data_IF_064952532228
#
_entry.id   IF_064952532228
#
_cell.length_a   1.000
_cell.length_b   1.000
_cell.length_c   1.000
_cell.angle_alpha   90.00
_cell.angle_beta   90.00
_cell.angle_gamma   90.00
#
_symmetry.space_group_name_H-M   'P 1'
#
loop_
_entity.id
_entity.type
_entity.pdbx_description
1 polymer ?
#
# COMPACT_ATOMS: atom_id res chain seq x y z
N UNK A 1 22.49 1.17 27.11
CA UNK A 1 23.06 2.10 25.73
C UNK A 1 22.07 3.02 26.27
N UNK A 2 22.34 3.93 26.55
CA UNK A 2 21.76 5.32 26.26
C UNK A 2 20.88 5.83 25.57
N UNK A 3 20.09 5.72 24.93
CA UNK A 3 19.63 6.41 23.42
C UNK A 3 19.75 8.05 23.95
N UNK A 4 20.79 9.04 23.09
CA UNK A 4 20.69 9.74 23.50
C UNK A 4 19.13 10.57 22.64
N UNK A 5 18.56 12.02 23.29
CA UNK A 5 17.41 12.51 22.77
C UNK A 5 17.54 12.83 21.44
N UNK A 6 16.88 12.60 20.80
CA UNK A 6 16.64 13.08 19.35
C UNK A 6 16.73 14.80 19.54
N UNK A 7 17.55 15.12 18.67
CA UNK A 7 17.74 16.88 19.01
C UNK A 7 16.80 16.99 17.62
N UNK A 8 15.20 17.32 17.71
CA UNK A 8 14.23 17.99 16.81
C UNK A 8 14.71 19.39 16.30
N UNK A 9 15.13 20.03 16.86
CA UNK A 9 15.48 21.62 16.99
C UNK A 9 16.45 21.37 15.86
N UNK A 10 17.61 20.54 15.89
CA UNK A 10 18.99 20.62 15.59
C UNK A 10 18.52 19.79 13.84
N UNK A 11 17.89 18.75 14.12
CA UNK A 11 17.39 18.12 12.80
C UNK A 11 16.26 19.06 11.70
N UNK A 12 15.50 19.97 12.33
CA UNK A 12 14.59 21.08 11.90
C UNK A 12 15.99 22.27 11.13
N UNK A 13 16.77 22.82 12.22
CA UNK A 13 17.13 23.87 11.29
C UNK A 13 18.61 22.93 10.63
N UNK A 14 18.95 22.22 10.39
CA UNK A 14 19.71 21.36 9.70
C UNK A 14 18.42 20.94 8.43
N UNK A 15 17.63 20.56 8.05
CA UNK A 15 17.17 20.39 6.96
C UNK A 15 16.29 21.80 6.67
N UNK A 16 15.81 22.87 7.15
CA UNK A 16 15.51 24.48 6.85
C UNK A 16 16.82 24.93 5.87
N UNK A 17 17.97 24.64 6.32
CA UNK A 17 19.07 24.95 5.64
C UNK A 17 19.68 24.19 4.08
N UNK A 18 18.81 23.04 4.82
CA UNK A 18 19.27 21.94 2.95
C UNK A 18 18.03 22.43 2.01
N UNK A 19 16.91 22.58 2.72
CA UNK A 19 15.98 23.10 2.05
C UNK A 19 16.01 24.48 1.06
N UNK A 20 17.46 25.50 1.30
CA UNK A 20 16.96 26.51 0.40
C UNK A 20 18.47 25.70 -0.44
N UNK A 21 19.04 25.32 -0.49
CA UNK A 21 20.21 24.48 -0.96
C UNK A 21 19.43 23.68 -2.23
N UNK A 22 18.21 22.66 -1.58
CA UNK A 22 17.17 22.03 -2.97
C UNK A 22 17.07 22.85 -3.27
N UNK A 23 16.47 23.93 -3.88
CA UNK A 23 15.87 24.62 -4.22
C UNK A 23 16.99 25.23 -5.73
N UNK A 24 18.16 25.10 -5.05
CA UNK A 24 18.88 25.98 -6.14
C UNK A 24 19.56 24.77 -7.19
N UNK A 25 19.45 23.51 -6.68
CA UNK A 25 20.26 22.36 -7.41
C UNK A 25 19.07 20.84 -7.71
N UNK A 26 17.95 21.90 -8.41
CA UNK A 26 17.09 20.90 -9.50
C UNK A 26 17.37 20.72 -10.58
N UNK A 27 19.08 20.73 -11.24
CA UNK A 27 19.24 20.10 -11.97
C UNK A 27 20.48 19.03 -12.34
N UNK A 28 20.55 18.64 -10.78
CA UNK A 28 21.31 17.27 -10.80
C UNK A 28 20.25 16.32 -10.55
N UNK A 29 21.21 15.12 -10.83
CA UNK A 29 20.08 13.84 -10.82
C UNK A 29 20.66 12.78 -10.17
N UNK A 30 20.99 13.34 -8.83
CA UNK A 30 21.38 12.23 -7.60
C UNK A 30 20.69 12.78 -6.52
N UNK A 31 19.73 12.17 -6.54
CA UNK A 31 18.41 12.35 -5.26
C UNK A 31 19.18 10.81 -4.46
N UNK A 32 19.82 10.46 -4.30
CA UNK A 32 20.12 9.02 -4.12
C UNK A 32 21.33 9.11 -2.58
N UNK A 33 21.64 10.15 -2.14
CA UNK A 33 22.75 10.51 -1.33
C UNK A 33 21.98 11.27 -0.35
N UNK A 34 21.60 11.58 0.25
CA UNK A 34 21.33 12.37 1.74
C UNK A 34 21.84 11.77 2.68
N UNK A 35 23.24 12.29 3.23
CA UNK A 35 23.03 11.24 5.01
C UNK A 35 22.86 11.36 5.87
N UNK A 36 21.82 11.67 5.96
CA UNK A 36 20.26 12.04 6.68
C UNK A 36 19.53 10.83 6.44
N UNK A 37 19.62 10.89 5.44
CA UNK A 37 18.37 9.80 4.57
C UNK A 37 19.33 8.18 4.92
N UNK A 38 20.48 8.36 4.51
CA UNK A 38 21.24 7.24 4.56
C UNK A 38 21.03 6.64 6.25
N UNK A 39 21.48 7.61 7.25
CA UNK A 39 21.38 6.91 8.08
C UNK A 39 20.56 6.41 9.12
N UNK A 40 18.84 7.37 8.42
CA UNK A 40 17.80 6.47 9.07
C UNK A 40 17.02 5.53 8.39
N UNK A 41 17.37 5.31 7.17
CA UNK A 41 17.42 4.14 6.77
C UNK A 41 18.04 2.80 6.65
N UNK A 42 19.66 3.36 6.83
CA UNK A 42 20.57 2.57 7.46
C UNK A 42 19.67 1.74 9.09
N UNK A 43 19.15 2.81 9.36
CA UNK A 43 18.34 2.07 10.88
C UNK A 43 17.21 1.54 11.16
N UNK A 44 16.97 1.37 9.85
CA UNK A 44 15.07 0.63 9.67
C UNK A 44 15.60 -0.50 8.37
N UNK A 45 17.15 -0.93 7.99
CA UNK A 45 17.33 -2.25 7.14
C UNK A 45 17.19 -1.43 6.13
N UNK A 46 17.54 -0.31 4.89
CA UNK A 46 16.97 0.01 3.90
C UNK A 46 15.50 -0.27 3.32
N UNK A 47 14.39 -0.60 4.34
CA UNK A 47 13.20 -0.60 3.67
C UNK A 47 12.24 0.59 4.21
N UNK A 48 12.90 1.99 4.51
CA UNK A 48 11.53 2.72 4.49
C UNK A 48 12.07 3.44 3.21
N UNK A 49 10.55 3.99 3.09
CA UNK A 49 10.22 5.00 1.92
C UNK A 49 10.72 6.43 2.36
N UNK A 50 11.72 6.74 1.23
CA UNK A 50 12.29 8.30 1.73
C UNK A 50 11.52 9.57 1.28
N UNK A 51 11.43 10.72 2.51
CA UNK A 51 10.55 11.65 2.07
C UNK A 51 10.87 12.59 3.76
N UNK A 52 11.09 13.52 3.43
CA UNK A 52 11.14 14.63 4.71
C UNK A 52 9.73 14.97 5.20
N UNK A 53 8.55 14.49 4.77
CA UNK A 53 7.20 14.92 5.11
C UNK A 53 7.12 13.87 6.19
N UNK A 54 7.69 12.43 6.30
CA UNK A 54 7.68 11.67 7.71
C UNK A 54 8.15 12.72 8.71
N UNK A 55 9.33 13.08 8.74
CA UNK A 55 9.85 14.28 10.01
C UNK A 55 8.83 15.07 10.02
N UNK A 56 8.10 16.06 9.38
CA UNK A 56 7.25 16.76 9.72
C UNK A 56 5.65 16.57 10.19
N UNK A 57 5.64 15.27 9.72
CA UNK A 57 4.31 14.42 10.46
C UNK A 57 4.70 14.15 12.04
N UNK A 58 6.08 13.43 11.67
CA UNK A 58 6.87 13.20 13.21
C UNK A 58 6.58 14.63 14.59
N UNK A 59 7.34 15.59 13.85
CA UNK A 59 6.79 16.74 14.65
C UNK A 59 5.84 16.98 15.18
N UNK A 60 4.70 16.98 13.80
CA UNK A 60 3.37 17.11 14.62
C UNK A 60 2.23 16.13 15.40
N UNK A 61 2.96 14.76 15.48
CA UNK A 61 2.34 14.58 16.38
C UNK A 61 3.54 14.54 17.85
N UNK A 62 4.71 14.80 17.78
CA UNK A 62 5.19 15.08 18.98
C UNK A 62 4.93 16.80 19.55
N UNK A 63 4.24 17.51 18.79
CA UNK A 63 4.09 18.47 19.10
C UNK A 63 2.62 18.69 20.06
N UNK A 64 1.64 17.37 19.70
CA UNK A 64 0.23 16.79 19.99
C UNK A 64 0.47 16.14 21.24
N UNK A 65 1.29 15.52 21.62
CA UNK A 65 1.15 14.35 22.25
C UNK A 65 2.32 14.22 23.42
N UNK A 66 3.41 15.25 23.20
CA UNK A 66 4.95 15.21 23.76
C UNK A 66 5.43 13.81 23.95
N UNK A 67 6.12 13.66 24.99
CA UNK A 67 6.95 12.20 25.19
C UNK A 67 6.25 11.06 25.41
N UNK A 68 4.68 11.19 25.59
CA UNK A 68 3.62 9.95 25.37
C UNK A 68 4.04 8.97 24.89
N UNK A 69 4.37 8.98 23.68
CA UNK A 69 4.80 7.77 22.90
C UNK A 69 6.32 6.91 22.82
N UNK A 70 6.99 7.69 23.77
CA UNK A 70 8.51 7.08 24.64
C UNK A 70 8.32 6.47 25.51
N UNK A 71 6.75 6.20 26.66
CA UNK A 71 6.91 5.62 27.47
C UNK A 71 5.82 4.56 27.49
N UNK A 72 5.33 4.50 26.05
CA UNK A 72 4.39 2.88 26.26
C UNK A 72 5.04 2.21 24.89
N UNK A 73 4.40 0.81 24.76
CA UNK A 73 4.72 -0.52 24.21
C UNK A 73 5.47 -0.61 23.39
N UNK A 74 6.20 -0.87 22.19
CA UNK A 74 6.56 -0.65 20.94
C UNK A 74 5.01 -1.12 19.79
N UNK A 75 4.18 -2.04 20.59
CA UNK A 75 3.08 -2.62 19.81
C UNK A 75 2.08 -1.26 19.77
N UNK A 76 1.53 -0.72 21.13
CA UNK A 76 0.52 0.71 21.09
C UNK A 76 1.45 1.99 20.30
N UNK A 77 2.53 2.08 20.18
CA UNK A 77 3.31 2.83 19.42
C UNK A 77 3.24 2.55 18.12
N UNK A 78 2.88 1.76 17.17
CA UNK A 78 3.15 1.05 15.94
C UNK A 78 1.99 1.08 15.99
N UNK A 79 0.34 0.66 16.74
CA UNK A 79 -0.63 0.63 15.96
C UNK A 79 -0.76 2.12 15.65
N UNK A 80 -0.92 3.21 17.11
CA UNK A 80 -1.02 4.52 17.35
C UNK A 80 -0.78 5.47 15.46
N UNK A 81 0.98 5.42 15.67
CA UNK A 81 1.46 5.98 14.64
C UNK A 81 1.01 5.58 13.06
N UNK A 82 1.06 3.97 13.13
CA UNK A 82 0.30 3.11 11.63
C UNK A 82 -1.16 3.90 11.14
N UNK A 83 -2.28 4.16 12.74
CA UNK A 83 -3.48 4.48 11.92
C UNK A 83 -3.33 5.88 11.98
N UNK A 84 -2.75 6.66 13.00
CA UNK A 84 -2.78 8.21 12.99
C UNK A 84 -1.98 8.40 11.40
N UNK A 85 -1.02 8.08 11.02
CA UNK A 85 -0.35 8.27 10.19
C UNK A 85 -0.83 8.08 8.96
N UNK A 86 -1.42 7.06 8.52
CA UNK A 86 -2.33 6.56 7.59
C UNK A 86 -3.83 7.26 6.98
N UNK A 87 -4.31 7.71 8.33
CA UNK A 87 -5.49 8.76 7.93
C UNK A 87 -5.03 10.11 7.48
N UNK A 88 -3.87 10.71 8.21
CA UNK A 88 -3.33 11.91 7.60
C UNK A 88 -2.65 11.75 6.09
N UNK A 89 -1.99 10.81 6.03
CA UNK A 89 -1.61 10.47 4.35
C UNK A 89 -2.43 10.28 3.39
N UNK A 90 -3.55 9.92 3.79
CA UNK A 90 -5.01 9.75 2.85
C UNK A 90 -5.51 11.18 2.69
N UNK A 91 -6.05 11.93 3.94
CA UNK A 91 -6.36 13.29 3.80
C UNK A 91 -5.39 14.22 3.30
N UNK A 92 -4.76 14.10 3.20
CA UNK A 92 -3.20 15.12 2.57
C UNK A 92 -3.65 14.63 0.79
N UNK A 93 -3.72 13.52 0.77
CA UNK A 93 -4.12 12.76 -0.91
C UNK A 93 -5.36 13.47 -1.13
N UNK A 94 -6.43 13.49 -0.53
CA UNK A 94 -7.84 13.77 -0.74
C UNK A 94 -7.77 15.13 -1.21
N UNK A 95 -7.39 16.32 -0.31
CA UNK A 95 -6.97 17.57 -0.33
C UNK A 95 -6.01 18.02 -1.75
N UNK A 96 -4.47 17.25 -2.09
CA UNK A 96 -4.64 17.22 -3.54
C UNK A 96 -5.38 16.88 -4.38
N UNK A 97 -6.15 16.16 -4.37
CA UNK A 97 -6.99 15.22 -5.05
C UNK A 97 -7.71 16.66 -5.44
N UNK A 98 -8.36 17.41 -4.15
CA UNK A 98 -9.53 17.89 -4.87
C UNK A 98 -8.94 19.62 -5.15
N UNK A 99 -7.44 20.01 -4.33
CA UNK A 99 -6.97 21.03 -5.32
C UNK A 99 -6.60 20.63 -7.21
N UNK A 100 -7.07 19.91 -7.76
CA UNK A 100 -6.50 19.66 -8.77
C UNK A 100 -8.31 18.99 -9.44
N UNK A 101 -8.73 19.06 -9.00
CA UNK A 101 -10.34 19.12 -9.36
C UNK A 101 -10.55 17.63 -9.82
N UNK A 102 -9.78 16.31 -9.35
CA UNK A 102 -10.35 15.41 -8.80
C UNK A 102 -10.66 14.48 -8.09
N UNK A 103 -11.85 14.50 -7.43
CA UNK A 103 -12.57 14.22 -6.53
C UNK A 103 -12.90 12.75 -7.08
N UNK A 104 -13.10 11.71 -5.89
CA UNK A 104 -13.22 10.59 -6.39
C UNK A 104 -14.55 10.03 -5.40
N UNK A 105 -15.67 9.28 -6.14
CA UNK A 105 -16.96 8.72 -5.31
C UNK A 105 -16.31 7.70 -4.13
N UNK A 106 -15.58 7.17 -4.34
CA UNK A 106 -14.66 6.41 -3.62
C UNK A 106 -13.67 5.71 -3.09
N UNK A 107 -12.98 6.64 -1.92
CA UNK A 107 -11.79 5.82 -1.46
C UNK A 107 -11.95 4.55 -0.90
N UNK A 108 -11.27 3.33 -1.80
CA UNK A 108 -11.27 2.30 -1.62
C UNK A 108 -10.06 1.80 -0.33
N UNK A 109 -10.18 0.87 0.53
CA UNK A 109 -9.47 0.59 1.64
C UNK A 109 -9.07 -0.64 1.29
N UNK A 110 -7.43 -1.46 1.18
CA UNK A 110 -7.31 -2.77 0.56
C UNK A 110 -7.07 -3.19 1.72
N UNK A 111 -6.89 -3.05 3.02
CA UNK A 111 -7.55 -3.58 4.34
C UNK A 111 -8.88 -4.42 4.31
N UNK A 112 -10.21 -3.44 3.69
CA UNK A 112 -11.60 -4.05 3.82
C UNK A 112 -11.65 -5.22 2.57
N UNK A 113 -11.19 -5.52 1.99
CA UNK A 113 -10.88 -7.15 1.13
C UNK A 113 -10.93 -8.37 2.04
N UNK A 114 -10.33 -7.96 2.91
CA UNK A 114 -9.74 -8.83 4.25
C UNK A 114 -10.80 -9.55 5.65
N UNK A 115 -11.62 -8.17 5.64
CA UNK A 115 -12.58 -8.42 6.46
C UNK A 115 -13.53 -8.94 6.08
N UNK A 116 -13.66 -10.10 7.18
CA UNK A 116 -15.11 -11.40 6.85
C UNK A 116 -16.26 -10.14 7.59
N UNK A 117 -17.42 -9.98 6.76
CA UNK A 117 -18.61 -10.24 6.74
C UNK A 117 -19.28 -10.64 7.60
N UNK A 118 -19.66 -9.76 9.09
CA UNK A 118 -20.41 -10.33 10.47
C UNK A 118 -21.72 -10.55 9.82
N UNK A 119 -22.61 -10.24 9.26
CA UNK A 119 -24.02 -10.29 8.93
C UNK A 119 -24.54 -11.05 7.42
N UNK A 120 -25.55 -11.18 7.12
CA UNK A 120 -25.92 -11.12 5.73
C UNK A 120 -25.80 -12.36 5.15
N UNK A 121 -25.77 -12.78 3.56
CA UNK A 121 -25.71 -14.01 2.95
C UNK A 121 -24.15 -13.77 3.20
N UNK A 122 -23.13 -13.28 2.77
CA UNK A 122 -21.84 -13.47 2.86
C UNK A 122 -21.10 -13.82 4.17
N UNK A 123 -22.34 -13.96 5.42
CA UNK A 123 -21.61 -13.47 6.58
C UNK A 123 -20.36 -15.14 6.76
N UNK A 124 -18.90 -14.57 7.77
CA UNK A 124 -17.98 -15.21 7.65
C UNK A 124 -16.95 -15.64 6.52
N UNK A 125 -17.16 -14.81 5.66
CA UNK A 125 -16.45 -14.81 4.52
C UNK A 125 -15.98 -13.20 3.72
N UNK A 126 -14.61 -12.68 3.30
CA UNK A 126 -14.14 -11.23 3.13
C UNK A 126 -14.24 -11.50 1.58
N UNK A 127 -14.07 -10.47 0.89
CA UNK A 127 -14.55 -10.48 -0.62
C UNK A 127 -13.16 -10.75 -0.90
N UNK A 128 -11.93 -11.28 -0.49
CA UNK A 128 -10.81 -12.15 -0.77
C UNK A 128 -10.99 -13.62 -1.08
N UNK A 129 -12.32 -14.21 0.11
CA UNK A 129 -12.53 -15.42 0.06
C UNK A 129 -13.64 -16.02 -1.25
N UNK A 130 -13.83 -14.39 -1.38
CA UNK A 130 -15.45 -15.00 -2.23
C UNK A 130 -15.18 -15.06 -3.89
N UNK A 131 -13.63 -14.17 -4.04
CA UNK A 131 -13.13 -13.92 -5.21
C UNK A 131 -12.29 -15.45 -5.72
N UNK A 132 -11.94 -15.92 -4.62
CA UNK A 132 -11.19 -17.17 -4.79
C UNK A 132 -12.32 -18.07 -5.10
N UNK A 133 -13.11 -18.23 -4.31
CA UNK A 133 -14.50 -18.69 -4.31
C UNK A 133 -14.74 -19.16 -5.67
N UNK A 134 -14.60 -18.20 -6.59
CA UNK A 134 -15.56 -17.97 -7.67
C UNK A 134 -14.31 -18.46 -8.84
N UNK A 135 -13.18 -18.01 -8.63
CA UNK A 135 -12.30 -18.21 -9.63
C UNK A 135 -11.62 -20.33 -9.55
N UNK A 136 -11.87 -20.37 -8.41
CA UNK A 136 -12.00 -22.12 -8.13
C UNK A 136 -13.41 -22.58 -8.73
N UNK A 137 -14.59 -21.65 -8.69
CA UNK A 137 -15.45 -22.71 -9.50
C UNK A 137 -15.49 -22.73 -10.91
N UNK A 138 -14.98 -21.47 -11.20
CA UNK A 138 -14.03 -21.81 -12.85
C UNK A 138 -13.57 -22.11 -13.47
N UNK A 139 -12.50 -23.09 -12.12
CA UNK A 139 -11.54 -23.88 -12.15
C UNK A 139 -10.14 -23.53 -12.72
N UNK A 140 -9.90 -22.04 -12.33
CA UNK A 140 -8.82 -21.44 -12.56
C UNK A 140 -7.77 -21.60 -11.02
N UNK A 141 -7.93 -22.42 -10.34
CA UNK A 141 -7.37 -22.11 -8.87
C UNK A 141 -6.71 -23.72 -8.76
N UNK A 142 -5.25 -23.90 -8.35
CA UNK A 142 -5.06 -25.12 -7.96
C UNK A 142 -3.69 -25.31 -6.88
N UNK A 143 -3.57 -26.41 -6.35
CA UNK A 143 -2.88 -26.12 -4.77
C UNK A 143 -1.13 -26.85 -5.77
N UNK A 144 0.03 -26.14 -4.92
CA UNK A 144 1.45 -26.64 -5.40
C UNK A 144 2.25 -26.09 -4.51
N UNK A 145 3.08 -27.15 -3.81
CA UNK A 145 4.29 -26.99 -2.89
C UNK A 145 3.54 -26.11 -1.90
N UNK A 146 2.61 -26.49 -1.18
CA UNK A 146 1.74 -25.68 0.19
C UNK A 146 0.93 -24.49 -0.56
N UNK A 147 1.24 -24.21 -1.27
CA UNK A 147 0.68 -22.72 -1.77
C UNK A 147 -0.54 -22.82 -2.55
N UNK A 148 -1.37 -21.90 -3.03
CA UNK A 148 -2.39 -21.39 -3.51
C UNK A 148 -2.17 -20.47 -4.46
N UNK A 149 -2.47 -21.15 -6.11
CA UNK A 149 -2.03 -20.65 -7.39
C UNK A 149 -2.94 -20.12 -8.18
N UNK A 150 -3.04 -19.31 -9.12
CA UNK A 150 -4.36 -18.80 -10.05
C UNK A 150 -3.31 -18.97 -11.62
N UNK A 151 -3.83 -20.30 -12.18
CA UNK A 151 -3.40 -20.41 -13.60
C UNK A 151 -3.71 -19.58 -14.75
N UNK A 152 -3.05 -18.51 -14.49
CA UNK A 152 -2.79 -16.92 -15.61
C UNK A 152 -2.28 -17.65 -16.89
N UNK A 153 -1.42 -18.34 -16.27
CA UNK A 153 -0.82 -19.48 -18.43
C UNK A 153 -2.47 -19.47 -19.34
N UNK A 154 -3.37 -20.48 -18.91
CA UNK A 154 -4.27 -20.44 -19.29
C UNK A 154 -5.76 -19.32 -20.25
N UNK A 155 -5.00 -17.81 -19.38
CA UNK A 155 -5.67 -16.87 -20.29
C UNK A 155 -4.33 -15.88 -20.64
N UNK A 156 -3.06 -16.63 -21.27
CA UNK A 156 -2.03 -15.67 -21.93
C UNK A 156 -0.95 -15.29 -20.86
N UNK A 157 -0.73 -15.37 -19.59
CA UNK A 157 0.18 -14.60 -18.99
C UNK A 157 1.24 -15.82 -19.32
N UNK A 158 2.37 -15.02 -18.68
CA UNK A 158 3.83 -15.64 -18.81
C UNK A 158 3.92 -16.59 -18.22
N UNK A 159 3.57 -16.38 -16.79
CA UNK A 159 3.39 -17.90 -15.54
C UNK A 159 2.09 -17.65 -14.70
N UNK A 160 1.86 -18.74 -14.21
CA UNK A 160 0.93 -19.03 -13.29
C UNK A 160 1.29 -17.69 -12.06
N UNK A 161 0.10 -17.58 -10.79
CA UNK A 161 0.25 -16.55 -10.27
C UNK A 161 0.09 -17.29 -8.82
N UNK A 162 1.37 -16.82 -7.72
CA UNK A 162 0.74 -17.55 -6.38
C UNK A 162 -0.67 -16.37 -5.58
N UNK A 163 -1.13 -16.78 -5.31
CA UNK A 163 -2.06 -16.32 -4.35
C UNK A 163 -2.15 -16.14 -2.92
N UNK A 164 -1.89 -17.27 -2.69
CA UNK A 164 -1.31 -17.54 -0.73
C UNK A 164 -0.14 -18.53 -1.02
N UNK A 165 0.72 -18.14 -0.50
CA UNK A 165 2.42 -18.43 -0.12
C UNK A 165 1.85 -19.64 1.20
N UNK A 166 2.96 -20.38 0.62
CA UNK A 166 2.75 -21.97 1.57
C UNK A 166 2.73 -21.43 3.46
N UNK A 167 3.27 -20.34 3.56
CA UNK A 167 3.38 -20.15 5.07
C UNK A 167 1.89 -19.72 5.38
N UNK A 168 0.88 -19.25 4.37
CA UNK A 168 -0.41 -18.93 4.38
C UNK A 168 -0.77 -17.96 4.60
N UNK A 169 0.19 -16.45 4.12
CA UNK A 169 0.44 -15.21 3.69
C UNK A 169 -0.29 -15.61 2.39
N UNK A 170 -1.03 -13.71 2.24
CA UNK A 170 -1.67 -13.34 0.94
C UNK A 170 -0.55 -12.50 0.15
N UNK A 171 -0.21 -13.03 -1.43
CA UNK A 171 0.63 -12.10 -1.90
C UNK A 171 -0.64 -10.71 -2.18
N UNK A 172 -0.02 -9.74 -2.38
CA UNK A 172 -0.12 -8.05 -3.53
C UNK A 172 -0.96 -8.74 -4.39
N UNK A 173 -1.07 -9.56 -5.02
CA UNK A 173 -1.88 -10.40 -6.46
C UNK A 173 -3.10 -10.88 -5.41
N UNK A 174 -3.31 -11.12 -4.64
CA UNK A 174 -4.79 -11.78 -3.90
C UNK A 174 -5.99 -10.53 -3.20
N UNK A 175 -5.03 -9.47 -3.16
CA UNK A 175 -6.06 -8.52 -2.96
C UNK A 175 -6.67 -7.69 -4.38
N UNK A 176 -6.01 -7.60 -5.45
CA UNK A 176 -5.76 -7.50 -6.90
C UNK A 176 -7.35 -7.87 -7.39
N UNK A 177 -7.25 -9.17 -6.83
CA UNK A 177 -8.13 -10.46 -7.67
C UNK A 177 -9.15 -9.72 -7.10
N UNK A 178 -9.36 -9.59 -5.73
CA UNK A 178 -10.95 -9.11 -4.69
C UNK A 178 -11.53 -7.83 -5.07
N UNK A 179 -10.33 -6.91 -5.65
CA UNK A 179 -10.29 -5.69 -5.93
C UNK A 179 -10.99 -5.09 -7.12
N UNK A 180 -10.31 -5.96 -7.84
CA UNK A 180 -10.93 -5.81 -9.66
C UNK A 180 -12.61 -6.60 -9.38
N UNK A 181 -12.94 -7.78 -8.94
CA UNK A 181 -14.17 -8.31 -8.57
C UNK A 181 -15.05 -7.19 -7.87
N UNK A 182 -15.04 -6.72 -6.48
CA UNK A 182 -15.49 -5.54 -6.11
C UNK A 182 -15.67 -4.23 -7.43
N UNK A 183 -14.78 -4.03 -7.82
CA UNK A 183 -14.95 -2.95 -8.95
C UNK A 183 -16.14 -3.22 -10.04
N UNK A 184 -16.43 -4.72 -10.54
CA UNK A 184 -16.82 -4.96 -11.52
C UNK A 184 -18.74 -5.18 -10.76
N UNK A 185 -18.83 -4.96 -9.60
CA UNK A 185 -20.01 -5.52 -8.98
C UNK A 185 -20.58 -4.05 -9.35
N UNK A 186 -19.78 -2.51 -9.04
CA UNK A 186 -20.47 -1.74 -9.09
C UNK A 186 -20.44 -1.26 -10.61
N UNK A 187 -19.53 -1.38 -11.40
CA UNK A 187 -19.67 -0.81 -12.95
C UNK A 187 -19.41 -1.91 -13.89
N UNK A 188 -19.95 -1.61 -15.28
CA UNK A 188 -20.15 -2.26 -15.86
C UNK A 188 -18.53 -2.17 -16.90
N UNK A 189 -17.79 -0.95 -16.71
CA UNK A 189 -16.55 -0.68 -17.46
C UNK A 189 -15.07 -0.52 -16.41
N UNK A 190 -14.49 -0.87 -16.36
CA UNK A 190 -13.17 -0.34 -15.82
C UNK A 190 -12.10 0.56 -16.44
N UNK A 191 -11.47 1.33 -16.13
CA UNK A 191 -10.27 2.21 -16.55
C UNK A 191 -9.16 1.81 -15.45
N UNK A 192 -8.32 1.18 -14.88
CA UNK A 192 -6.97 1.31 -14.14
C UNK A 192 -6.24 2.30 -14.82
N UNK A 193 -5.62 3.23 -14.04
CA UNK A 193 -4.78 4.14 -14.24
C UNK A 193 -3.30 4.27 -13.75
N UNK A 194 -2.39 3.46 -14.19
CA UNK A 194 -1.32 3.05 -13.16
C UNK A 194 0.19 4.02 -13.72
N UNK A 195 0.88 3.92 -12.88
CA UNK A 195 2.33 4.42 -13.19
C UNK A 195 2.94 3.33 -14.48
N UNK A 196 4.07 3.93 -15.18
CA UNK A 196 4.77 2.64 -15.87
C UNK A 196 5.76 1.94 -15.70
N UNK A 197 5.69 1.99 -14.68
CA UNK A 197 6.54 1.02 -13.14
C UNK A 197 5.79 -0.71 -13.15
N UNK A 198 4.34 -0.24 -13.31
CA UNK A 198 3.04 -1.22 -13.19
C UNK A 198 3.00 -1.75 -14.58
N UNK A 199 3.67 -1.49 -15.54
CA UNK A 199 3.50 -2.23 -16.92
C UNK A 199 3.24 -4.00 -16.76
N UNK A 200 4.30 -4.66 -15.92
CA UNK A 200 4.17 -6.03 -16.03
C UNK A 200 3.15 -6.31 -15.05
N UNK A 201 1.91 -5.26 -14.89
CA UNK A 201 0.87 -5.53 -13.66
C UNK A 201 -0.26 -6.06 -15.10
N UNK A 202 -0.52 -5.52 -15.67
CA UNK A 202 -2.00 -5.08 -16.99
C UNK A 202 -1.82 -6.49 -17.32
N UNK A 203 -1.15 -7.53 -17.57
CA UNK A 203 -1.44 -8.91 -18.41
C UNK A 203 -1.92 -9.79 -17.49
N UNK A 204 -1.19 -9.79 -15.93
CA UNK A 204 -1.94 -10.58 -15.07
C UNK A 204 -3.12 -9.97 -14.18
N UNK A 205 -4.04 -8.89 -14.32
CA UNK A 205 -4.81 -8.15 -13.96
C UNK A 205 -5.91 -8.68 -15.09
N UNK A 206 -5.62 -8.22 -16.27
CA UNK A 206 -6.21 -9.39 -17.28
C UNK A 206 -7.08 -10.19 -17.31
N UNK A 207 -5.98 -11.02 -17.01
CA UNK A 207 -6.25 -12.86 -16.82
C UNK A 207 -7.34 -12.70 -15.55
N UNK A 208 -7.18 -12.24 -14.33
CA UNK A 208 -8.32 -12.24 -13.17
C UNK A 208 -9.70 -11.60 -13.92
N UNK A 209 -9.91 -10.41 -14.57
CA UNK A 209 -10.62 -10.27 -15.15
C UNK A 209 -11.33 -11.04 -16.11
N UNK A 210 -10.57 -11.86 -16.83
CA UNK A 210 -11.21 -12.84 -18.50
C UNK A 210 -11.66 -13.77 -16.81
N UNK A 211 -10.76 -14.25 -16.27
CA UNK A 211 -11.18 -15.37 -15.41
C UNK A 211 -12.56 -15.07 -14.48
N UNK A 212 -13.17 -14.06 -14.31
CA UNK A 212 -14.13 -13.54 -13.19
C UNK A 212 -14.86 -13.59 -14.33
N UNK A 213 -15.14 -13.78 -15.66
CA UNK A 213 -16.15 -13.66 -16.62
C UNK A 213 -16.54 -11.76 -16.74
N UNK A 214 -15.03 -11.47 -16.93
CA UNK A 214 -15.13 -10.05 -17.95
C UNK A 214 -14.49 -9.67 -18.57
N UNK A 215 -14.20 -10.42 -19.74
CA UNK A 215 -13.24 -10.64 -20.70
C UNK A 215 -13.12 -9.17 -21.29
N UNK A 216 -12.10 -8.84 -22.14
CA UNK A 216 -12.35 -7.84 -22.67
C UNK A 216 -12.48 -6.46 -21.95
N UNK A 217 -12.40 -6.51 -20.99
CA UNK A 217 -12.57 -5.01 -19.96
C UNK A 217 -10.98 -4.50 -19.71
#
# INVERSE_FOLDING_TARGET
>A
MEREGLDIDGARDFLAQDRDNFVQDEADEHLDSHPYMDAFTEGLGGNAYGGTYIIDEAAAFYKKDGDKWAHVTDEERMLYFREEGYAKMVENMRQLCHDVRCDFDKWFSERTVYIKDTEGPNAGTSAVDRAFAKLDEMGYLYNKDGALWFRSTDLGDDKDRVLVKANGEYTYFASDVAYHWDKFQRVDHVIDIWGCDHHGYINRVRCVCDALGYPGQ
#
